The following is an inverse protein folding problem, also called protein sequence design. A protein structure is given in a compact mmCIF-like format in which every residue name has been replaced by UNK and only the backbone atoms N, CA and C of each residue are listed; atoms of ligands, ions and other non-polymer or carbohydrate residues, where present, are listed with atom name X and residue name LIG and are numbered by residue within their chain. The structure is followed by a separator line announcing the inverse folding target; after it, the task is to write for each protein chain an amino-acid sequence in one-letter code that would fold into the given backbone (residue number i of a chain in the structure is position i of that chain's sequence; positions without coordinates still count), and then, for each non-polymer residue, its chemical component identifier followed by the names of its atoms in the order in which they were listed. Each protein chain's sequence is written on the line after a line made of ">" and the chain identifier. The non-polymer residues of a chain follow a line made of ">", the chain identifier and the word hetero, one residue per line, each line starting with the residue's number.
data_IF_072631792150
#
_entry.id   IF_072631792150
#
_cell.length_a   1.000
_cell.length_b   1.000
_cell.length_c   1.000
_cell.angle_alpha   90.00
_cell.angle_beta   90.00
_cell.angle_gamma   90.00
#
_symmetry.space_group_name_H-M   'P 1'
#
loop_
_entity.id
_entity.type
_entity.pdbx_description
1 polymer ?
#
# COMPACT_ATOMS: atom_id res chain seq x y z
N UNK A 1 8.01 8.03 -13.54
CA UNK A 1 8.43 9.22 -12.64
C UNK A 1 8.33 10.57 -13.45
N UNK A 2 9.23 10.71 -14.59
CA UNK A 2 9.30 11.50 -15.77
C UNK A 2 8.15 12.28 -16.57
N UNK A 3 7.18 11.30 -17.14
CA UNK A 3 5.95 11.67 -17.37
C UNK A 3 5.26 12.02 -16.08
N UNK A 4 5.03 11.22 -14.93
CA UNK A 4 4.00 11.55 -14.06
C UNK A 4 4.64 13.08 -13.52
N UNK A 5 5.77 13.55 -14.09
CA UNK A 5 6.48 14.63 -12.75
C UNK A 5 6.11 15.67 -14.56
N UNK A 6 5.96 15.35 -15.49
CA UNK A 6 5.33 16.45 -16.91
C UNK A 6 4.67 16.26 -16.57
N UNK A 7 3.61 15.63 -16.39
CA UNK A 7 2.28 16.02 -16.31
C UNK A 7 1.65 16.90 -14.54
N UNK A 8 2.55 17.08 -13.75
CA UNK A 8 2.01 17.74 -12.93
C UNK A 8 1.02 17.21 -11.90
N UNK A 9 1.60 15.49 -11.70
CA UNK A 9 0.44 14.98 -10.98
C UNK A 9 1.34 15.23 -9.39
N UNK A 10 0.21 15.11 -8.09
CA UNK A 10 0.32 15.32 -7.05
C UNK A 10 1.62 14.63 -6.30
N UNK A 11 1.22 13.21 -6.61
CA UNK A 11 2.35 12.70 -5.92
C UNK A 11 3.07 11.36 -7.02
N UNK A 12 3.78 11.78 -7.70
CA UNK A 12 4.59 10.99 -8.83
C UNK A 12 5.01 9.93 -8.24
N UNK A 13 5.44 9.55 -6.87
CA UNK A 13 6.43 8.38 -6.72
C UNK A 13 5.41 7.51 -6.35
N UNK A 14 3.97 7.57 -6.57
CA UNK A 14 3.18 6.44 -6.80
C UNK A 14 2.81 5.51 -8.05
N UNK A 15 2.92 6.63 -9.29
CA UNK A 15 3.19 5.88 -10.25
C UNK A 15 4.16 4.71 -10.45
N UNK A 16 5.72 5.21 -9.65
CA UNK A 16 7.00 4.81 -10.05
C UNK A 16 6.41 3.28 -9.08
N UNK A 17 6.30 3.68 -8.05
CA UNK A 17 5.54 2.37 -7.19
C UNK A 17 4.64 1.53 -7.58
N UNK A 18 3.64 2.13 -8.76
CA UNK A 18 2.76 1.15 -9.29
C UNK A 18 3.81 0.19 -10.52
N UNK A 19 4.61 1.16 -11.11
CA UNK A 19 5.65 0.02 -12.03
C UNK A 19 6.38 -0.90 -11.24
N UNK A 20 6.96 -1.01 -9.88
CA UNK A 20 7.69 -1.85 -9.24
C UNK A 20 6.79 -2.76 -8.72
N UNK A 21 4.81 -2.75 -9.02
CA UNK A 21 4.72 -3.78 -8.20
C UNK A 21 3.79 -4.80 -9.37
N UNK A 22 3.50 -3.63 -10.41
CA UNK A 22 3.20 -4.21 -11.48
C UNK A 22 4.18 -5.41 -12.18
N UNK A 23 5.14 -5.21 -12.42
CA UNK A 23 6.51 -5.90 -13.08
C UNK A 23 6.73 -6.96 -12.16
N UNK A 24 6.05 -7.91 -13.40
CA UNK A 24 6.54 -9.66 -12.77
C UNK A 24 6.48 -10.08 -13.54
N UNK A 25 7.52 -11.81 -14.11
CA UNK A 25 8.12 -12.10 -14.90
C UNK A 25 7.53 -12.42 -16.23
N UNK A 26 6.31 -12.44 -15.96
CA UNK A 26 5.51 -13.30 -17.23
C UNK A 26 4.50 -12.14 -17.63
N UNK A 27 4.53 -11.73 -18.61
CA UNK A 27 3.05 -10.64 -19.51
C UNK A 27 1.69 -11.16 -19.35
N UNK A 28 1.75 -12.30 -19.12
CA UNK A 28 -0.12 -12.69 -19.30
C UNK A 28 -0.12 -12.22 -17.74
N UNK A 29 0.86 -12.70 -16.77
CA UNK A 29 0.69 -11.99 -15.10
C UNK A 29 0.66 -10.97 -15.02
N UNK A 30 1.26 -10.27 -15.49
CA UNK A 30 1.73 -8.57 -15.64
C UNK A 30 0.32 -8.18 -16.13
N UNK A 31 -0.46 -8.37 -16.96
CA UNK A 31 -1.54 -7.45 -17.81
C UNK A 31 -2.54 -8.01 -16.27
N UNK A 32 -2.99 -8.99 -15.96
CA UNK A 32 -4.17 -9.38 -15.17
C UNK A 32 -3.85 -8.99 -13.95
N UNK A 33 -2.63 -8.94 -13.52
CA UNK A 33 -2.19 -8.29 -12.13
C UNK A 33 -2.50 -6.46 -11.87
N UNK A 34 -1.80 -5.96 -13.60
CA UNK A 34 -2.68 -4.51 -13.34
C UNK A 34 -4.19 -4.31 -13.84
N UNK A 35 -4.53 -5.34 -14.41
CA UNK A 35 -6.53 -4.84 -14.99
C UNK A 35 -6.94 -4.89 -13.24
N UNK A 36 -6.36 -6.13 -12.07
CA UNK A 36 -7.28 -5.94 -10.73
C UNK A 36 -6.55 -5.11 -10.25
N UNK A 37 -5.25 -4.15 -10.58
CA UNK A 37 -4.52 -2.78 -9.73
C UNK A 37 -5.86 -1.99 -10.27
N UNK A 38 -6.20 -1.89 -11.32
CA UNK A 38 -7.11 -0.66 -11.50
C UNK A 38 -8.16 -0.79 -11.32
N UNK A 39 -8.88 -1.68 -11.31
CA UNK A 39 -10.04 -1.96 -10.33
C UNK A 39 -10.06 -1.56 -9.03
N UNK A 40 -9.32 -2.25 -8.58
CA UNK A 40 -8.64 -1.59 -7.52
C UNK A 40 -8.78 -0.67 -6.59
N UNK A 41 -8.19 0.24 -7.86
CA UNK A 41 -8.14 1.84 -7.46
C UNK A 41 -9.34 2.72 -7.95
N UNK A 42 -9.96 2.25 -8.77
CA UNK A 42 -11.10 2.76 -9.52
C UNK A 42 -12.19 2.60 -8.21
N UNK A 43 -12.37 1.39 -7.71
CA UNK A 43 -13.45 0.85 -6.69
C UNK A 43 -13.32 1.78 -5.08
N UNK A 44 -11.57 1.37 -5.12
CA UNK A 44 -11.44 1.97 -4.08
C UNK A 44 -11.52 3.86 -4.14
N UNK A 45 -10.83 4.38 -5.03
CA UNK A 45 -11.28 6.02 -5.46
C UNK A 45 -13.23 6.56 -5.23
N UNK A 46 -13.83 5.25 -5.57
CA UNK A 46 -15.32 5.97 -5.73
C UNK A 46 -16.10 5.43 -3.91
N UNK A 47 -15.41 4.91 -3.22
CA UNK A 47 -15.39 3.95 -2.24
C UNK A 47 -15.04 5.73 -1.04
N UNK A 48 -13.80 5.67 -1.22
CA UNK A 48 -13.31 6.44 -0.77
C UNK A 48 -14.25 8.39 -0.54
N UNK A 49 -14.32 8.58 -1.76
CA UNK A 49 -15.30 9.48 -2.40
C UNK A 49 -16.70 9.55 -1.14
N UNK A 50 -17.42 8.32 -1.43
CA UNK A 50 -18.39 8.31 -0.81
C UNK A 50 -18.45 8.54 0.86
N UNK A 51 -17.30 7.53 1.20
CA UNK A 51 -16.80 7.61 2.32
C UNK A 51 -16.78 9.00 3.09
N UNK A 52 -15.81 10.11 2.24
CA UNK A 52 -15.66 11.45 3.03
C UNK A 52 -17.14 12.10 3.04
N UNK A 53 -18.18 12.05 1.62
CA UNK A 53 -19.15 12.91 1.29
C UNK A 53 -20.48 12.52 2.45
N UNK A 54 -20.32 11.37 3.36
CA UNK A 54 -21.39 10.96 4.57
C UNK A 54 -20.65 11.45 5.48
N UNK A 55 -19.21 11.35 6.02
CA UNK A 55 -18.69 10.76 7.14
C UNK A 55 -17.75 11.75 7.66
N UNK A 56 -17.39 12.87 7.42
CA UNK A 56 -16.10 13.58 6.88
C UNK A 56 -16.61 14.58 8.33
N UNK A 57 -17.75 15.11 8.44
CA UNK A 57 -18.52 16.27 9.55
C UNK A 57 -18.67 15.45 10.93
N UNK A 58 -18.39 13.86 11.00
CA UNK A 58 -18.50 12.69 12.08
C UNK A 58 -17.23 12.24 12.67
N UNK A 59 -15.91 12.12 12.84
CA UNK A 59 -14.89 11.65 12.81
C UNK A 59 -15.09 10.38 13.68
N UNK A 60 -15.79 9.88 14.68
CA UNK A 60 -15.59 8.81 14.97
C UNK A 60 -16.61 7.46 14.16
N UNK A 61 -17.64 8.52 13.34
CA UNK A 61 -18.48 7.48 12.24
C UNK A 61 -17.50 7.28 10.92
N UNK A 62 -16.82 7.88 10.85
CA UNK A 62 -16.37 8.11 9.71
C UNK A 62 -14.99 6.76 9.80
N UNK A 63 -14.27 6.85 11.12
CA UNK A 63 -13.24 5.64 11.66
C UNK A 63 -13.77 4.28 11.72
N UNK A 64 -15.07 4.68 12.16
CA UNK A 64 -16.56 3.05 12.01
C UNK A 64 -16.28 2.56 10.85
N UNK A 65 -17.03 3.90 9.91
CA UNK A 65 -16.69 3.18 8.21
C UNK A 65 -15.74 2.87 7.94
N UNK A 66 -14.76 4.03 7.71
CA UNK A 66 -13.11 2.88 7.48
C UNK A 66 -13.08 1.83 8.49
N UNK A 67 -13.28 0.97 9.49
CA UNK A 67 -12.88 0.31 9.77
C UNK A 67 -13.49 -1.13 9.56
N UNK A 68 -14.80 -1.08 9.24
CA UNK A 68 -16.07 -1.86 8.55
C UNK A 68 -15.21 -2.27 7.24
N UNK A 69 -14.85 -0.90 6.25
CA UNK A 69 -14.79 -0.87 5.02
C UNK A 69 -13.38 -2.04 5.27
N UNK A 70 -12.19 -1.51 5.74
CA UNK A 70 -11.18 -2.52 5.97
C UNK A 70 -11.74 -3.89 6.50
N UNK A 71 -11.93 -4.26 7.37
CA UNK A 71 -13.32 -5.67 7.66
C UNK A 71 -13.63 -6.43 6.56
N UNK A 72 -14.72 -5.46 5.43
CA UNK A 72 -15.70 -5.79 4.74
C UNK A 72 -14.14 -6.54 3.48
N UNK A 73 -13.49 -5.57 2.93
CA UNK A 73 -11.94 -5.78 2.18
C UNK A 73 -11.55 -6.88 2.68
N UNK A 74 -11.31 -7.36 3.83
CA UNK A 74 -10.18 -8.43 4.26
C UNK A 74 -10.90 -9.63 4.43
N UNK A 75 -12.18 -9.63 4.08
CA UNK A 75 -13.36 -10.65 4.26
C UNK A 75 -13.68 -11.29 3.05
N UNK A 76 -13.75 -10.27 1.94
CA UNK A 76 -13.85 -10.74 0.94
C UNK A 76 -12.93 -11.52 0.04
N UNK A 77 -11.82 -10.49 0.20
CA UNK A 77 -10.44 -10.50 -0.10
C UNK A 77 -9.51 -12.34 0.35
N UNK A 78 -10.39 -12.91 1.36
CA UNK A 78 -9.53 -14.05 1.73
C UNK A 78 -10.78 -15.35 1.05
N UNK A 79 -11.85 -14.94 0.40
CA UNK A 79 -12.72 -15.95 -0.30
C UNK A 79 -12.66 -15.75 -1.77
N UNK A 80 -11.93 -15.03 -2.39
CA UNK A 80 -11.29 -14.69 -3.84
C UNK A 80 -10.13 -15.25 -4.17
N UNK A 81 -9.77 -15.04 -5.49
CA UNK A 81 -8.13 -15.43 -6.12
C UNK A 81 -7.37 -14.78 -5.75
N UNK A 82 -6.37 -14.96 -6.13
CA UNK A 82 -4.80 -14.44 -5.50
C UNK A 82 -5.08 -12.88 -6.45
N UNK A 83 -5.12 -12.73 -7.65
CA UNK A 83 -5.38 -11.26 -7.94
C UNK A 83 -6.51 -10.26 -7.33
N UNK A 84 -7.48 -11.21 -7.39
CA UNK A 84 -8.55 -10.54 -6.79
C UNK A 84 -8.59 -10.21 -5.14
N UNK A 85 -7.84 -10.68 -4.38
CA UNK A 85 -7.82 -10.33 -3.12
C UNK A 85 -6.75 -9.28 -3.11
N UNK A 86 -5.67 -9.18 -3.95
CA UNK A 86 -5.03 -7.88 -4.34
C UNK A 86 -5.94 -6.80 -4.84
N UNK A 87 -6.61 -6.51 -5.42
CA UNK A 87 -7.77 -5.90 -6.05
C UNK A 87 -8.46 -4.91 -4.79
N UNK A 88 -8.57 -6.01 -3.79
CA UNK A 88 -9.65 -5.70 -2.31
C UNK A 88 -8.17 -4.94 -1.36
N UNK A 89 -7.04 -5.13 -1.43
CA UNK A 89 -5.78 -5.08 -0.66
C UNK A 89 -6.20 -3.32 -0.73
N UNK A 90 -5.48 -2.85 -2.60
CA UNK A 90 -5.71 -1.83 -3.28
C UNK A 90 -7.17 -1.13 -2.98
N UNK A 91 -8.14 -1.75 -2.93
CA UNK A 91 -9.47 -1.05 -3.08
C UNK A 91 -9.15 -0.34 -1.44
N UNK A 92 -9.12 -1.10 -0.22
CA UNK A 92 -8.65 -0.55 1.26
C UNK A 92 -7.78 0.80 0.83
N UNK A 93 -6.41 0.28 0.18
CA UNK A 93 -5.46 1.51 0.21
C UNK A 93 -5.70 2.87 -0.59
N UNK A 94 -6.46 2.10 -1.65
CA UNK A 94 -7.21 3.93 -2.48
C UNK A 94 -7.60 4.35 -2.11
N UNK A 95 -9.55 3.89 -1.60
CA UNK A 95 -9.89 4.54 -0.28
C UNK A 95 -9.50 5.26 0.68
N UNK A 96 -8.52 4.75 1.56
CA UNK A 96 -8.14 4.94 2.25
C UNK A 96 -7.05 6.70 2.06
N UNK A 97 -6.57 6.44 1.08
CA UNK A 97 -5.75 7.94 0.28
C UNK A 97 -6.62 8.95 0.32
N UNK A 98 -7.67 8.18 -0.36
CA UNK A 98 -8.75 9.56 -0.59
C UNK A 98 -9.12 10.24 0.32
N UNK A 99 -9.57 9.15 1.76
CA UNK A 99 -10.68 9.84 2.48
C UNK A 99 -10.17 10.24 3.73
N UNK A 100 -8.76 9.36 3.89
CA UNK A 100 -7.39 9.93 4.94
C UNK A 100 -7.28 11.67 4.82
N UNK A 101 -6.82 11.46 2.94
CA UNK A 101 -6.18 12.87 2.19
C UNK A 101 -7.16 14.05 2.31
N UNK A 102 -8.33 13.87 2.34
CA UNK A 102 -9.51 15.09 1.93
C UNK A 102 -10.39 15.00 3.10
N UNK A 103 -10.27 14.19 4.32
CA UNK A 103 -10.90 14.53 5.56
C UNK A 103 -11.19 16.01 5.96
N UNK A 104 -9.70 16.90 5.99
CA UNK A 104 -9.97 17.86 5.73
C UNK A 104 -10.50 19.10 5.07
N UNK A 105 -10.87 18.62 4.04
CA UNK A 105 -11.19 19.79 2.61
C UNK A 105 -11.85 18.19 1.98
N UNK A 106 -12.74 18.18 2.22
CA UNK A 106 -14.04 16.87 1.66
C UNK A 106 -13.92 17.34 -0.17
N UNK A 107 -14.37 18.53 0.04
CA UNK A 107 -14.52 19.50 -1.32
C UNK A 107 -13.15 18.53 -2.73
N UNK A 108 -11.81 18.71 -2.16
CA UNK A 108 -11.06 17.91 -3.06
C UNK A 108 -10.74 16.46 -3.03
N UNK A 109 -12.01 15.76 -2.43
CA UNK A 109 -11.70 14.19 -2.19
C UNK A 109 -11.85 13.65 -3.84
N UNK A 110 -12.71 14.75 -4.99
CA UNK A 110 -12.80 14.11 -6.35
C UNK A 110 -11.25 14.29 -6.73
N UNK A 111 -10.71 15.26 -6.65
CA UNK A 111 -9.40 15.66 -7.64
C UNK A 111 -8.04 14.60 -6.44
N UNK A 112 -8.03 14.59 -5.21
CA UNK A 112 -7.27 13.11 -4.89
C UNK A 112 -7.30 11.94 -5.38
N UNK A 113 -9.00 11.74 -5.59
CA UNK A 113 -9.53 10.53 -6.66
C UNK A 113 -8.84 10.33 -7.58
N UNK A 114 -8.90 11.22 -8.28
CA UNK A 114 -8.73 11.57 -10.13
C UNK A 114 -7.28 11.56 -10.49
N UNK A 115 -6.56 12.10 -9.23
CA UNK A 115 -5.18 12.08 -9.17
C UNK A 115 -4.33 11.07 -9.23
N UNK A 116 -4.59 10.18 -7.89
CA UNK A 116 -4.60 8.78 -7.60
C UNK A 116 -4.48 7.75 -8.90
N UNK A 117 -6.33 7.85 -9.68
CA UNK A 117 -6.41 7.03 -10.71
C UNK A 117 -5.24 7.50 -11.81
N UNK A 118 -4.89 8.71 -12.23
CA UNK A 118 -4.29 8.91 -13.37
C UNK A 118 -2.76 8.55 -12.92
N UNK A 119 -2.20 8.85 -11.84
CA UNK A 119 -0.87 7.97 -11.14
C UNK A 119 -0.74 6.74 -11.58
N UNK A 120 -1.92 5.86 -11.17
CA UNK A 120 -1.78 4.59 -11.34
C UNK A 120 -1.90 4.10 -12.61
N UNK A 121 -2.81 4.58 -13.43
CA UNK A 121 -3.38 4.30 -14.90
C UNK A 121 -1.82 4.29 -15.67
N UNK A 122 -1.18 5.66 -15.59
CA UNK A 122 -0.16 5.53 -15.96
C UNK A 122 1.34 5.11 -15.93
N UNK A 123 1.06 4.49 -14.32
CA UNK A 123 2.60 3.63 -13.87
C UNK A 123 1.64 2.28 -14.68
N UNK A 124 0.65 1.47 -14.89
CA UNK A 124 0.54 0.44 -15.57
C UNK A 124 0.91 0.61 -16.98
N UNK A 125 0.68 1.85 -17.78
CA UNK A 125 0.98 1.69 -18.93
C UNK A 125 2.43 2.04 -19.22
N UNK A 126 3.16 2.49 -18.12
CA UNK A 126 4.34 2.66 -18.43
C UNK A 126 5.82 0.67 -18.11
N UNK A 127 4.72 0.52 -17.22
CA UNK A 127 5.23 -1.03 -16.61
C UNK A 127 4.33 -2.22 -18.13
N UNK A 128 3.96 -1.69 -18.46
CA UNK A 128 3.14 -2.46 -19.89
C UNK A 128 3.79 -2.29 -20.93
N UNK A 129 4.57 -1.28 -21.32
CA UNK A 129 5.47 -0.56 -22.68
C UNK A 129 6.86 -1.34 -22.08
N UNK A 130 7.02 -1.53 -21.20
CA UNK A 130 8.47 -2.09 -20.53
C UNK A 130 8.66 -3.89 -20.56
N UNK A 131 7.30 -4.05 -20.06
CA UNK A 131 7.03 -5.59 -20.36
C UNK A 131 7.17 -5.79 -21.89
N UNK A 132 6.84 -5.04 -23.14
CA UNK A 132 6.52 -5.56 -23.83
C UNK A 132 7.98 -5.33 -24.59
N UNK A 133 8.80 -4.26 -24.26
CA UNK A 133 10.37 -4.26 -24.92
C UNK A 133 11.07 -5.13 -24.19
N UNK A 134 11.04 -5.64 -23.27
CA UNK A 134 11.67 -6.51 -22.22
C UNK A 134 11.69 -8.30 -21.73
N UNK A 135 10.26 -8.11 -22.37
CA UNK A 135 9.93 -9.54 -21.58
C UNK A 135 9.93 -10.47 -23.08
N UNK A 136 11.10 -11.54 -23.60
CA UNK A 136 11.14 -12.74 -23.46
C UNK A 136 10.10 -13.40 -23.21
N UNK A 137 8.96 -14.49 -24.01
CA UNK A 137 7.92 -14.91 -23.95
C UNK A 137 8.23 -16.17 -22.59
N UNK A 138 8.00 -15.78 -21.56
CA UNK A 138 7.86 -16.62 -20.33
C UNK A 138 6.23 -17.39 -19.91
N UNK A 139 6.08 -18.25 -20.27
CA UNK A 139 4.82 -19.17 -19.59
C UNK A 139 5.10 -19.56 -18.63
N UNK A 140 4.61 -18.21 -17.22
CA UNK A 140 4.29 -18.56 -15.84
C UNK A 140 3.25 -19.57 -15.64
N UNK A 141 3.45 -20.33 -14.94
CA UNK A 141 2.59 -21.09 -14.00
C UNK A 141 2.01 -20.45 -12.95
N UNK A 142 0.41 -20.61 -13.24
CA UNK A 142 -0.32 -19.81 -12.17
C UNK A 142 -0.33 -20.69 -11.14
N UNK A 143 0.10 -19.99 -10.25
CA UNK A 143 0.02 -21.06 -8.69
C UNK A 143 -1.70 -20.39 -8.07
N UNK A 144 -1.60 -21.80 -7.64
CA UNK A 144 -3.29 -21.95 -7.67
C UNK A 144 -3.53 -21.57 -6.17
N UNK A 145 -4.05 -20.47 -5.88
CA UNK A 145 -4.49 -20.34 -4.15
C UNK A 145 -4.92 -21.50 -3.49
N UNK A 146 -4.56 -21.95 -2.42
CA UNK A 146 -4.58 -22.77 -1.48
C UNK A 146 -6.50 -22.06 -0.68
N UNK A 147 -6.95 -23.72 -1.09
CA UNK A 147 -9.03 -22.91 -0.72
C UNK A 147 -8.74 -22.60 0.92
N UNK A 148 -9.70 -21.19 0.82
CA UNK A 148 -10.10 -20.94 2.31
C UNK A 148 -10.29 -22.35 3.45
N UNK A 149 -9.73 -22.06 4.48
CA UNK A 149 -9.87 -22.96 5.96
C UNK A 149 -11.34 -22.11 6.16
N UNK A 150 -12.27 -23.02 6.50
CA UNK A 150 -13.64 -22.70 6.93
C UNK A 150 -13.15 -21.52 8.41
N UNK A 151 -14.17 -20.23 8.56
CA UNK A 151 -14.18 -19.10 9.44
C UNK A 151 -13.05 -18.38 9.17
N UNK A 152 -11.89 -18.83 8.14
CA UNK A 152 -10.85 -17.44 7.88
C UNK A 152 -10.91 -16.53 7.52
N UNK A 153 -11.92 -16.35 6.36
CA UNK A 153 -12.40 -15.23 6.12
C UNK A 153 -13.04 -14.33 7.62
N UNK A 154 -14.05 -14.47 8.29
CA UNK A 154 -14.25 -13.92 9.48
C UNK A 154 -13.31 -13.32 10.01
N UNK A 155 -12.25 -14.36 10.51
CA UNK A 155 -11.27 -13.83 11.55
C UNK A 155 -10.25 -12.88 10.77
N UNK A 156 -10.33 -12.65 9.68
CA UNK A 156 -9.31 -11.61 8.95
C UNK A 156 -10.32 -10.27 9.07
N UNK A 157 -11.38 -10.50 7.96
CA UNK A 157 -12.11 -9.50 8.79
C UNK A 157 -12.75 -8.91 10.04
N UNK A 158 -12.82 -9.37 10.58
CA UNK A 158 -12.77 -8.62 12.49
C UNK A 158 -11.13 -8.34 12.35
N UNK A 159 -9.67 -8.66 12.30
CA UNK A 159 -8.66 -8.61 12.64
C UNK A 159 -8.34 -7.08 11.66
N UNK A 160 -8.63 -7.09 10.79
CA UNK A 160 -8.32 -6.44 9.40
C UNK A 160 -9.23 -4.79 10.36
N UNK A 161 -10.63 -4.98 10.38
CA UNK A 161 -11.28 -3.70 11.39
C UNK A 161 -11.06 -3.66 12.25
N UNK A 162 -10.41 -4.40 13.50
CA UNK A 162 -9.86 -4.17 14.69
C UNK A 162 -8.79 -3.66 14.27
N UNK A 163 -8.13 -3.95 13.96
CA UNK A 163 -6.55 -3.13 13.48
C UNK A 163 -6.78 -1.59 13.14
N UNK A 164 -7.54 -1.16 12.17
CA UNK A 164 -8.40 -0.04 11.46
C UNK A 164 -8.69 0.79 12.78
N UNK A 165 -9.83 -0.15 13.80
CA UNK A 165 -10.29 1.05 14.83
C UNK A 165 -9.32 1.19 15.94
N UNK A 166 -8.36 0.26 16.21
CA UNK A 166 -7.29 0.60 17.25
C UNK A 166 -6.63 1.99 16.82
N UNK A 167 -5.88 1.84 15.58
CA UNK A 167 -5.17 2.53 14.84
C UNK A 167 -5.49 4.16 14.78
N UNK A 168 -7.07 4.05 14.66
CA UNK A 168 -7.34 5.16 14.55
C UNK A 168 -7.78 5.59 15.98
N UNK A 169 -8.67 5.22 16.92
CA UNK A 169 -8.38 5.31 18.21
C UNK A 169 -7.12 6.22 19.05
N UNK A 170 -6.13 5.04 18.42
CA UNK A 170 -4.52 5.89 19.31
C UNK A 170 -4.25 7.19 18.36
N UNK A 171 -4.74 7.45 17.03
CA UNK A 171 -4.93 8.76 16.21
C UNK A 171 -5.37 9.99 17.13
N UNK A 172 -6.93 9.87 17.09
CA UNK A 172 -7.66 10.13 17.80
C UNK A 172 -7.26 11.19 19.29
N UNK A 173 -6.29 9.71 20.15
CA UNK A 173 -6.01 10.31 21.50
C UNK A 173 -4.62 11.25 21.37
N UNK A 174 -3.78 10.54 20.28
CA UNK A 174 -2.30 11.01 20.18
C UNK A 174 -2.36 12.84 19.59
N UNK A 175 -3.26 12.79 18.66
CA UNK A 175 -3.61 14.22 17.57
C UNK A 175 -2.45 14.04 16.95
N UNK A 176 -1.66 12.87 16.55
CA UNK A 176 -0.28 12.60 15.69
C UNK A 176 -0.97 13.23 14.53
N UNK A 177 0.27 14.20 13.88
CA UNK A 177 0.03 14.84 12.71
C UNK A 177 -0.01 13.51 11.21
N UNK A 178 0.66 12.43 11.12
CA UNK A 178 1.02 11.56 10.51
C UNK A 178 0.02 10.13 10.74
N UNK A 179 -0.48 10.28 11.68
CA UNK A 179 -1.81 9.51 12.14
C UNK A 179 -2.30 9.03 11.25
N UNK A 180 -3.23 9.46 10.31
CA UNK A 180 -4.05 9.29 9.09
C UNK A 180 -3.06 8.05 8.12
N UNK A 181 -2.02 8.17 7.69
CA UNK A 181 -1.25 7.68 7.13
C UNK A 181 -0.83 6.20 7.51
N UNK A 182 -0.79 6.68 9.24
CA UNK A 182 -0.21 4.99 10.19
C UNK A 182 -1.32 4.22 10.26
N UNK A 183 -2.58 4.89 10.35
CA UNK A 183 -4.50 4.10 10.37
C UNK A 183 -4.04 3.15 8.98
N UNK A 184 -3.88 4.40 7.80
CA UNK A 184 -3.45 3.73 6.44
C UNK A 184 -2.46 2.80 5.91
N UNK A 185 -1.52 2.16 6.77
CA UNK A 185 -0.50 1.26 6.85
C UNK A 185 -0.89 0.10 7.42
N UNK A 186 -1.35 0.15 8.96
CA UNK A 186 -2.48 -0.90 9.21
C UNK A 186 -3.08 -1.50 9.19
N UNK A 187 -4.51 -1.14 7.98
CA UNK A 187 -5.25 -1.62 7.19
C UNK A 187 -4.56 -2.41 5.93
N UNK A 188 -3.77 -1.54 5.48
CA UNK A 188 -2.84 -2.01 3.94
C UNK A 188 -1.92 -3.51 4.40
N UNK A 189 -1.40 -3.12 5.51
CA UNK A 189 -0.81 -4.37 6.11
C UNK A 189 -1.43 -5.56 6.55
N UNK A 190 -2.46 -5.49 6.73
CA UNK A 190 -3.53 -6.29 7.86
C UNK A 190 -4.13 -6.94 6.21
N UNK A 191 -4.44 -6.01 5.40
CA UNK A 191 -5.49 -7.08 4.42
C UNK A 191 -4.08 -7.95 3.08
N UNK A 192 -3.27 -6.97 2.87
CA UNK A 192 -2.54 -7.31 1.85
C UNK A 192 -1.92 -8.88 1.92
N UNK A 193 -1.76 -8.87 3.48
CA UNK A 193 -1.23 -10.67 4.13
C UNK A 193 -2.83 -11.41 4.79
N UNK A 194 -3.43 -10.69 4.53
CA UNK A 194 -4.59 -11.74 5.20
C UNK A 194 -4.53 -13.22 4.61
N UNK A 195 -4.56 -13.35 3.26
CA UNK A 195 -4.83 -14.30 2.68
C UNK A 195 -3.58 -15.57 2.99
N UNK A 196 -2.22 -14.74 3.63
CA UNK A 196 -0.94 -15.64 3.28
C UNK A 196 -0.84 -16.64 4.45
N UNK A 197 -0.24 -17.48 3.92
CA UNK A 197 0.16 -18.96 4.73
C UNK A 197 0.44 -18.70 6.01
N UNK A 198 1.43 -17.66 6.08
CA UNK A 198 2.72 -17.45 6.75
C UNK A 198 2.24 -15.68 7.22
N UNK A 199 1.21 -15.57 8.02
CA UNK A 199 0.88 -14.20 7.43
C UNK A 199 2.18 -13.15 8.50
N UNK A 200 2.17 -13.74 9.87
CA UNK A 200 3.43 -13.10 10.64
C UNK A 200 5.04 -12.78 9.82
N UNK A 201 5.58 -13.99 9.43
CA UNK A 201 6.71 -14.14 8.47
C UNK A 201 6.81 -13.04 7.71
N UNK A 202 5.74 -13.20 6.70
CA UNK A 202 5.29 -12.34 5.58
C UNK A 202 5.30 -10.86 5.97
N UNK A 203 5.11 -10.33 6.99
CA UNK A 203 4.34 -8.83 7.33
C UNK A 203 6.24 -8.58 8.18
N UNK A 204 6.35 -9.49 8.54
CA UNK A 204 8.12 -9.22 9.32
C UNK A 204 8.73 -8.96 8.31
N UNK A 205 8.68 -10.09 6.73
CA UNK A 205 9.83 -9.85 5.83
C UNK A 205 9.56 -8.37 5.32
N UNK A 206 8.40 -7.74 5.31
CA UNK A 206 8.44 -6.61 4.55
C UNK A 206 8.98 -5.46 5.77
N UNK A 207 8.12 -6.01 7.13
CA UNK A 207 8.51 -4.70 7.86
C UNK A 207 10.64 -4.32 7.37
N UNK A 208 11.13 -5.54 7.91
CA UNK A 208 12.95 -5.45 7.46
C UNK A 208 12.90 -4.80 5.84
N UNK A 209 12.22 -5.37 4.71
CA UNK A 209 12.17 -4.32 3.48
C UNK A 209 11.89 -2.87 4.00
N UNK A 210 11.26 -2.34 5.33
CA UNK A 210 10.57 -1.25 4.93
C UNK A 210 11.65 -0.32 6.03
N UNK A 211 12.36 -0.98 6.76
CA UNK A 211 13.55 -0.42 7.61
C UNK A 211 14.37 0.22 6.64
N UNK A 212 15.01 -1.12 5.90
CA UNK A 212 16.19 -0.41 4.83
C UNK A 212 15.12 0.17 3.36
N UNK A 213 14.66 0.01 3.59
CA UNK A 213 13.65 1.27 2.26
C UNK A 213 13.91 2.44 2.75
N UNK A 214 13.39 2.72 3.86
CA UNK A 214 13.66 4.16 4.60
C UNK A 214 14.95 4.78 4.57
N UNK A 215 15.68 3.78 5.28
CA UNK A 215 16.64 4.56 5.42
C UNK A 215 17.70 4.66 4.37
N UNK A 216 17.95 3.87 3.46
CA UNK A 216 18.44 4.37 2.08
C UNK A 216 17.49 5.38 1.33
N UNK A 217 15.95 5.34 1.62
CA UNK A 217 15.82 6.77 0.96
C UNK A 217 15.82 8.01 1.55
N UNK A 218 15.94 7.99 2.75
CA UNK A 218 16.21 9.19 3.27
C UNK A 218 17.86 9.42 3.12
N UNK A 219 18.60 8.32 2.90
CA UNK A 219 20.01 9.04 2.47
C UNK A 219 19.96 9.57 1.15
N UNK A 220 19.17 8.85 0.66
CA UNK A 220 18.77 9.59 -0.89
C UNK A 220 18.60 10.79 -1.36
N UNK A 221 17.40 11.33 -0.29
CA UNK A 221 16.78 12.59 -0.51
C UNK A 221 17.94 13.59 0.32
N UNK A 222 18.31 13.49 1.51
CA UNK A 222 18.71 14.67 2.30
C UNK A 222 20.55 14.62 2.08
N UNK A 223 20.96 13.28 1.16
CA UNK A 223 22.79 13.29 0.89
C UNK A 223 23.10 13.63 -0.30
N UNK A 224 22.08 12.68 -1.06
CA UNK A 224 22.14 12.95 -2.68
C UNK A 224 21.75 13.73 -3.38
N UNK A 225 19.85 13.89 -3.40
CA UNK A 225 19.41 15.05 -3.71
C UNK A 225 19.56 16.01 -3.87
N UNK A 226 20.70 16.82 -2.39
CA UNK A 226 20.61 18.51 -2.62
C UNK A 226 21.81 18.65 -3.48
N UNK A 227 22.26 18.06 -3.99
CA UNK A 227 23.31 17.68 -4.91
C UNK A 227 22.98 17.95 -6.24
N UNK A 228 21.80 17.44 -6.60
CA UNK A 228 21.15 16.97 -7.89
C UNK A 228 20.46 18.52 -8.75
N UNK A 229 20.73 18.76 -9.53
CA UNK A 229 20.90 19.97 -10.21
C UNK A 229 19.42 19.62 -11.60
N UNK A 230 19.05 18.03 -12.01
CA UNK A 230 18.14 17.68 -13.02
C UNK A 230 17.79 16.77 -12.42
N UNK A 231 16.36 16.34 -13.46
CA UNK A 231 15.92 14.98 -13.37
C UNK A 231 16.69 14.21 -13.53
N UNK A 232 17.53 14.89 -14.78
CA UNK A 232 18.66 12.87 -15.59
C UNK A 232 19.63 12.94 -14.08
N UNK A 233 20.06 13.37 -13.26
CA UNK A 233 20.32 13.65 -12.02
C UNK A 233 20.08 12.53 -11.58
N UNK A 234 18.40 13.16 -11.20
CA UNK A 234 17.74 12.62 -9.74
C UNK A 234 18.08 10.91 -10.20
N UNK A 235 17.72 10.54 -11.23
CA UNK A 235 17.02 9.29 -12.52
C UNK A 235 18.45 8.44 -12.01
N UNK A 236 20.08 9.10 -12.23
CA UNK A 236 20.88 8.31 -12.21
C UNK A 236 21.38 7.74 -10.71
N UNK A 237 20.97 8.69 -9.73
CA UNK A 237 21.09 8.80 -8.34
C UNK A 237 19.79 7.57 -7.63
N UNK A 238 18.93 7.43 -8.53
CA UNK A 238 17.72 6.24 -7.87
C UNK A 238 18.12 5.12 -8.76
N UNK A 239 18.54 4.69 -9.62
CA UNK A 239 18.82 3.82 -10.69
C UNK A 239 19.71 2.60 -9.93
N UNK A 240 20.62 2.78 -8.64
CA UNK A 240 21.02 1.69 -8.45
C UNK A 240 20.36 1.05 -7.19
N UNK A 241 19.85 2.43 -6.70
CA UNK A 241 18.48 1.84 -5.46
C UNK A 241 17.58 0.80 -6.12
N UNK A 242 17.11 1.44 -6.94
CA UNK A 242 15.95 0.27 -7.40
C UNK A 242 16.51 -0.72 -8.49
N UNK A 243 17.39 -1.20 -8.96
CA UNK A 243 17.62 -2.14 -9.25
C UNK A 243 18.24 -3.00 -8.21
N UNK A 244 18.68 -2.27 -6.80
CA UNK A 244 18.53 -3.41 -5.79
C UNK A 244 17.37 -4.02 -5.23
N UNK A 245 16.38 -3.47 -4.87
CA UNK A 245 15.05 -3.32 -5.11
C UNK A 245 14.55 -4.62 -6.16
N UNK A 246 14.53 -4.14 -7.58
CA UNK A 246 14.33 -4.98 -8.75
C UNK A 246 15.28 -6.43 -8.70
N UNK A 247 16.34 -6.65 -8.02
CA UNK A 247 16.99 -7.71 -7.94
C UNK A 247 16.40 -8.27 -6.75
N UNK A 248 16.24 -7.49 -5.91
CA UNK A 248 15.25 -8.81 -4.63
C UNK A 248 14.09 -9.14 -4.92
N UNK A 249 13.80 -8.28 -5.95
CA UNK A 249 12.03 -8.90 -6.21
C UNK A 249 11.99 -10.04 -7.26
N UNK A 250 13.28 -10.63 -7.58
CA UNK A 250 13.18 -11.56 -8.70
C UNK A 250 13.72 -12.97 -8.28
N UNK A 251 14.21 -13.09 -6.65
CA UNK A 251 13.97 -14.02 -5.54
C UNK A 251 13.01 -14.44 -5.08
N UNK A 252 12.54 -15.45 -5.03
CA UNK A 252 11.47 -15.99 -4.28
C UNK A 252 11.19 -15.69 -2.77
N UNK A 253 13.05 -16.20 -2.34
CA UNK A 253 13.73 -15.77 -0.61
C UNK A 253 13.46 -14.05 -0.26
N UNK A 254 13.70 -13.03 -1.05
CA UNK A 254 13.55 -11.98 -0.43
C UNK A 254 12.50 -11.29 -1.48
N UNK A 255 11.60 -11.29 -2.05
CA UNK A 255 10.41 -11.00 -2.57
C UNK A 255 9.41 -10.27 -1.52
N UNK A 256 9.56 -10.65 -0.58
CA UNK A 256 8.54 -9.95 0.73
C UNK A 256 9.66 -9.04 0.98
N UNK A 257 10.71 -8.93 2.03
CA UNK A 257 11.40 -7.77 2.36
C UNK A 257 11.51 -6.60 0.98
N UNK A 258 11.95 -7.59 -0.27
CA UNK A 258 11.86 -6.15 -1.51
C UNK A 258 11.47 -5.56 -1.94
N UNK A 259 9.69 -6.03 -1.44
CA UNK A 259 8.57 -5.43 -1.63
C UNK A 259 8.18 -4.28 -0.86
N UNK A 260 8.75 -4.63 0.42
CA UNK A 260 8.57 -3.41 1.72
C UNK A 260 9.66 -2.07 1.56
N UNK A 261 10.90 -3.08 0.58
CA UNK A 261 12.07 -1.81 0.61
C UNK A 261 11.82 -1.13 -0.51
N UNK A 262 10.79 -1.55 -1.77
CA UNK A 262 11.00 -0.48 -2.94
C UNK A 262 9.57 0.68 -2.21
N UNK A 263 8.44 -0.02 -1.69
CA UNK A 263 7.91 1.00 -1.01
C UNK A 263 7.97 1.91 -0.09
N UNK A 264 8.97 1.28 1.04
CA UNK A 264 9.43 2.42 1.83
C UNK A 264 10.69 3.37 1.31
N UNK A 265 11.71 2.97 -0.09
CA UNK A 265 12.47 3.63 -0.79
C UNK A 265 11.93 4.83 -0.90
N UNK A 266 10.67 4.43 -2.14
CA UNK A 266 10.50 5.53 -3.05
C UNK A 266 9.78 6.78 -2.19
N UNK A 267 8.81 6.15 -0.84
CA UNK A 267 8.13 6.85 -0.21
C UNK A 267 9.09 7.70 0.51
N UNK A 268 10.44 7.37 1.31
CA UNK A 268 11.43 8.40 2.04
C UNK A 268 12.34 8.90 1.03
N UNK A 269 12.64 8.61 -0.63
CA UNK A 269 13.24 9.21 -1.09
C UNK A 269 12.78 10.30 -1.71
N UNK A 270 11.23 10.25 -1.79
CA UNK A 270 10.23 11.41 -2.12
C UNK A 270 10.48 12.55 -3.39
N UNK A 271 10.65 11.59 -4.37
CA UNK A 271 10.84 12.26 -5.75
C UNK A 271 9.99 12.90 -6.52
N UNK A 272 9.55 14.20 -6.70
CA UNK A 272 8.54 15.45 -6.38
C UNK A 272 9.29 16.72 -7.61
N UNK A 273 8.35 17.25 -8.54
CA UNK A 273 8.82 18.43 -8.75
C UNK A 273 9.44 19.40 -8.41
N UNK A 274 9.29 19.87 -6.90
CA UNK A 274 9.74 20.13 -5.89
C UNK A 274 10.08 19.35 -4.58
N UNK A 275 11.41 19.35 -4.68
CA UNK A 275 12.03 18.49 -3.29
C UNK A 275 11.74 19.40 -2.05
N UNK A 276 11.42 18.13 -1.50
CA UNK A 276 11.29 18.94 0.13
C UNK A 276 12.55 18.17 0.90
N UNK A 277 13.28 19.31 1.89
CA UNK A 277 14.21 19.02 2.58
C UNK A 277 14.18 18.50 4.11
N UNK A 278 12.54 18.61 4.43
CA UNK A 278 11.91 18.13 5.87
C UNK A 278 12.08 17.26 6.33
N UNK A 279 13.46 16.78 6.82
CA UNK A 279 13.92 15.93 7.69
C UNK A 279 12.90 15.38 9.25
N UNK A 280 12.35 16.38 9.69
CA UNK A 280 11.12 16.11 10.51
C UNK A 280 9.92 15.29 10.30
N UNK A 281 9.28 16.15 9.46
CA UNK A 281 8.34 15.21 8.31
C UNK A 281 8.66 13.91 8.13
N UNK A 282 9.65 13.83 7.52
CA UNK A 282 10.00 12.39 6.62
C UNK A 282 10.60 11.47 7.43
N UNK A 283 10.91 11.65 8.43
CA UNK A 283 10.99 10.95 9.59
C UNK A 283 9.70 10.66 10.46
N UNK A 284 8.99 11.28 10.49
CA UNK A 284 7.45 11.18 10.83
C UNK A 284 6.39 10.74 10.35
N UNK A 285 6.68 10.53 8.86
CA UNK A 285 5.97 9.78 8.24
C UNK A 285 6.47 8.06 7.63
N UNK A 286 7.76 7.94 8.21
CA UNK A 286 8.40 6.97 8.09
C UNK A 286 7.95 6.43 9.74
N UNK A 287 7.88 6.74 10.35
CA UNK A 287 7.44 6.12 12.09
C UNK A 287 6.13 5.93 11.61
N UNK A 288 5.22 6.23 11.09
CA UNK A 288 3.93 6.42 10.94
C UNK A 288 3.22 5.07 9.55
N UNK A 289 4.31 4.92 8.82
CA UNK A 289 4.58 3.70 8.16
C UNK A 289 4.98 1.73 9.00
N UNK A 290 5.88 2.49 9.33
CA UNK A 290 6.30 1.36 10.33
C UNK A 290 5.73 1.04 11.45
N UNK A 291 5.07 1.77 12.58
CA UNK A 291 3.87 1.47 13.34
C UNK A 291 2.53 0.68 13.19
N UNK A 292 1.79 1.53 11.79
CA UNK A 292 1.21 0.56 11.02
C UNK A 292 1.23 -0.55 10.84
N UNK A 293 2.59 -1.03 10.23
CA UNK A 293 2.99 -2.55 9.75
C UNK A 293 2.96 -3.31 10.99
N UNK A 294 4.05 -2.79 12.18
CA UNK A 294 4.04 -3.23 13.58
C UNK A 294 2.17 -3.16 14.59
N UNK A 295 0.95 -2.74 14.16
CA UNK A 295 -0.11 -3.06 14.45
C UNK A 295 -0.94 -4.33 13.82
N UNK A 296 -0.62 -4.25 12.78
CA UNK A 296 -0.92 -5.47 11.69
C UNK A 296 -0.39 -7.32 12.06
N UNK A 297 1.30 -6.48 12.66
CA UNK A 297 1.55 -7.95 13.34
C UNK A 297 1.38 -8.24 14.66
N UNK A 298 0.80 -7.43 15.13
CA UNK A 298 0.18 -7.66 16.60
C UNK A 298 -1.39 -8.13 16.50
N UNK A 299 -2.08 -7.44 15.03
CA UNK A 299 -3.16 -8.27 15.20
C UNK A 299 -3.27 -9.86 14.63
N UNK A 300 -1.97 -10.15 14.18
CA UNK A 300 -1.90 -11.66 13.43
C UNK A 300 -1.29 -12.46 14.29
N UNK A 301 -0.45 -11.80 15.36
CA UNK A 301 -0.78 -12.38 16.59
C UNK A 301 -1.36 -13.13 17.81
N UNK A 302 -2.50 -12.11 17.65
CA UNK A 302 -3.59 -12.98 18.29
C UNK A 302 -3.70 -11.94 19.62
N UNK A 303 -2.98 -10.59 19.97
CA UNK A 303 -3.27 -9.74 20.87
C UNK A 303 -4.43 -9.21 21.10
N UNK A 304 -5.63 -9.29 20.27
CA UNK A 304 -6.58 -9.01 20.01
C UNK A 304 -7.33 -10.66 20.58
N UNK A 305 -7.63 -10.98 21.49
CA UNK A 305 -8.53 -11.97 21.94
C UNK A 305 -9.73 -12.69 21.47
N UNK A 306 -9.68 -12.64 19.82
CA UNK A 306 -10.57 -12.79 19.21
C UNK A 306 -11.05 -14.36 18.87
N UNK A 307 -10.47 -15.16 19.69
CA UNK A 307 -10.60 -16.50 19.31
C UNK A 307 -11.47 -16.74 20.49
N UNK A 308 -11.94 -16.55 21.79
CA UNK A 308 -13.12 -16.82 21.94
C UNK A 308 -14.46 -16.04 21.99
N UNK A 309 -14.19 -14.81 21.02
CA UNK A 309 -15.92 -14.35 20.64
C UNK A 309 -16.25 -15.24 19.42
N UNK A 310 -15.41 -15.95 18.46
CA UNK A 310 -15.54 -16.69 17.38
C UNK A 310 -15.96 -18.38 17.40
N UNK A 311 -16.17 -18.71 18.99
CA UNK A 311 -16.17 -19.83 19.16
C UNK A 311 -17.54 -20.41 19.95
N UNK A 312 -18.39 -18.97 20.30
CA UNK A 312 -19.51 -19.25 21.35
C UNK A 312 -20.57 -19.64 20.56
N UNK A 313 -20.36 -19.77 19.24
CA UNK A 313 -21.23 -19.93 17.50
C UNK A 313 -21.48 -21.83 17.11
N UNK A 314 -21.14 -22.27 18.50
CA UNK A 314 -20.93 -23.56 17.89
C UNK A 314 -20.85 -25.14 18.69
N UNK A 315 -21.89 -23.99 19.79
CA UNK A 315 -22.59 -25.64 20.73
C UNK A 315 -24.00 -25.48 20.61
#
# INVERSE_FOLDING_TARGET
>A
LYLAMSLHLDTPRWAAWTVLTVSVPSLDHAFVKSFYRMIGTIVGAAAGIVIVALFAQRPLVFDLAMALWAGACAFVGTRVRQYQSYALALTWLTSGIVSYGSVADPNGAFIVAASRTAEVALGILCAGGAAILFDGHRVATLVHAASPVPGQARRNGVRAGLAVMLASAFWYVSQWQDGPFFVLMSGAAALLFAAHPSKVAATLGMLRGFLLGTLLGLFVRFALFTRSASFGEETLVLLPFLMLGGIGLADSRTQGPATGYNLAFMLAADPANTLSFDLGGALNEAMAMIFGVLVSIGAFLGLVPIRDLLHRDGA
#
